data_IF_028643031566
#
_entry.id   IF_028643031566
#
_cell.length_a   1.000
_cell.length_b   1.000
_cell.length_c   1.000
_cell.angle_alpha   90.00
_cell.angle_beta   90.00
_cell.angle_gamma   90.00
#
_symmetry.space_group_name_H-M   'P 1'
#
loop_
_entity.id
_entity.type
_entity.pdbx_description
1 polymer ?
#
# COMPACT_ATOMS: atom_id res chain seq x y z
N UNK A 1 0.50 8.53 15.37
CA UNK A 1 0.92 8.53 13.93
C UNK A 1 0.73 7.17 14.32
N UNK A 2 0.21 6.53 12.73
CA UNK A 2 -0.44 5.40 12.53
C UNK A 2 0.14 4.58 11.08
N UNK A 3 -0.13 3.54 11.26
CA UNK A 3 -0.12 2.66 9.71
C UNK A 3 -1.51 2.22 9.23
N UNK A 4 -2.16 2.82 8.17
CA UNK A 4 -3.44 2.12 7.73
C UNK A 4 -3.11 1.44 5.95
N UNK A 5 -4.24 1.02 5.50
CA UNK A 5 -4.44 0.42 4.16
C UNK A 5 -5.24 1.09 3.66
N UNK A 6 -5.31 1.39 2.62
CA UNK A 6 -6.35 1.98 1.53
C UNK A 6 -7.24 0.89 0.98
N UNK A 7 -8.03 1.16 -0.10
CA UNK A 7 -8.64 -0.14 -0.67
C UNK A 7 -7.91 -0.83 -1.73
N UNK A 8 -8.06 -2.19 -1.25
CA UNK A 8 -7.21 -2.90 -2.77
C UNK A 8 -7.91 -3.15 -4.17
N UNK A 9 -6.63 -2.79 -4.96
CA UNK A 9 -7.52 -2.46 -6.18
C UNK A 9 -6.50 -3.76 -7.24
N UNK A 10 -7.55 -4.27 -7.94
CA UNK A 10 -7.05 -5.63 -9.25
C UNK A 10 -6.60 -4.45 -10.31
N UNK A 11 -5.00 -5.39 -10.68
CA UNK A 11 -4.42 -4.48 -11.75
C UNK A 11 -3.77 -6.28 -12.53
N UNK A 12 -3.24 -5.44 -13.78
CA UNK A 12 -2.94 -6.65 -14.44
C UNK A 12 -1.87 -7.52 -13.82
N UNK A 13 -2.27 -8.68 -13.53
CA UNK A 13 -1.15 -9.79 -12.97
C UNK A 13 -0.86 -9.81 -11.56
N UNK A 14 -1.99 -8.89 -10.26
CA UNK A 14 -1.72 -8.48 -9.63
C UNK A 14 -2.60 -8.27 -8.57
N UNK A 15 -2.63 -7.52 -7.16
CA UNK A 15 -3.18 -6.55 -6.72
C UNK A 15 -1.94 -5.37 -6.04
N UNK A 16 -2.77 -4.29 -5.96
CA UNK A 16 -1.88 -3.31 -5.54
C UNK A 16 -3.12 -2.75 -3.80
N UNK A 17 -2.27 -2.89 -3.05
CA UNK A 17 -2.95 -2.12 -1.52
C UNK A 17 -2.06 -0.95 -1.47
N UNK A 18 -2.99 -0.23 -1.44
CA UNK A 18 -2.33 1.66 -1.05
C UNK A 18 -1.91 1.44 0.85
N UNK A 19 -0.74 2.13 1.10
CA UNK A 19 -0.49 1.73 2.45
C UNK A 19 -0.48 3.19 2.56
N UNK A 20 -0.28 3.92 3.96
CA UNK A 20 -0.40 4.76 4.30
C UNK A 20 0.67 5.35 5.96
N UNK A 21 1.87 5.92 6.27
CA UNK A 21 2.14 5.82 7.41
C UNK A 21 1.64 7.72 7.60
N UNK A 22 0.96 7.75 8.79
CA UNK A 22 1.23 9.36 9.26
C UNK A 22 2.04 9.79 10.29
N UNK A 23 2.12 10.69 10.13
CA UNK A 23 3.09 11.26 11.26
C UNK A 23 4.86 11.06 11.43
N UNK A 24 5.03 11.10 9.62
CA UNK A 24 6.37 11.01 8.82
C UNK A 24 7.31 12.19 9.40
N UNK A 25 6.65 13.45 9.70
CA UNK A 25 7.36 14.57 10.17
C UNK A 25 8.10 14.17 11.45
N UNK A 26 7.76 13.45 12.42
CA UNK A 26 8.40 12.89 13.62
C UNK A 26 9.24 11.79 13.45
N UNK A 27 9.70 11.17 12.37
CA UNK A 27 9.98 9.90 12.23
C UNK A 27 11.43 10.10 11.62
N UNK A 28 12.58 9.63 12.22
CA UNK A 28 14.01 9.30 11.31
C UNK A 28 14.32 7.89 11.01
N UNK A 29 13.52 6.86 11.57
CA UNK A 29 14.04 5.96 10.86
C UNK A 29 12.36 4.82 10.97
N UNK A 30 12.05 3.92 10.56
CA UNK A 30 11.23 3.01 10.61
C UNK A 30 11.34 1.38 9.86
N UNK A 31 11.04 0.71 10.59
CA UNK A 31 10.90 -0.58 10.29
C UNK A 31 8.85 -1.61 9.99
N UNK A 32 8.65 -1.77 9.32
CA UNK A 32 7.31 -2.17 8.96
C UNK A 32 7.49 -4.08 8.34
N UNK A 33 6.88 -4.90 9.57
CA UNK A 33 6.59 -5.96 8.45
C UNK A 33 5.06 -6.59 8.59
N UNK A 34 4.93 -7.14 7.29
CA UNK A 34 3.72 -6.98 6.87
C UNK A 34 3.33 -8.83 6.50
N UNK A 35 2.25 -9.33 6.92
CA UNK A 35 1.98 -10.72 6.81
C UNK A 35 1.31 -10.46 5.55
N UNK A 36 1.23 -11.57 4.74
CA UNK A 36 0.77 -11.40 3.33
C UNK A 36 0.33 -13.10 3.22
N UNK A 37 -0.76 -13.62 2.56
CA UNK A 37 -0.81 -14.80 2.38
C UNK A 37 0.19 -15.37 1.34
N UNK A 38 0.76 -16.69 1.64
CA UNK A 38 1.51 -17.01 0.62
C UNK A 38 0.73 -17.61 -0.48
N UNK A 39 -0.95 -17.95 0.36
CA UNK A 39 -1.94 -19.21 -1.19
C UNK A 39 -2.02 -17.81 -1.93
N UNK A 40 -1.57 -18.61 -3.95
CA UNK A 40 -2.15 -17.51 -4.55
C UNK A 40 -1.19 -16.08 -4.97
N UNK A 41 -0.09 -16.05 -3.72
CA UNK A 41 0.76 -15.19 -3.71
C UNK A 41 2.02 -15.70 -4.56
N UNK A 42 2.63 -15.39 -5.48
CA UNK A 42 4.02 -15.31 -5.78
C UNK A 42 5.23 -14.52 -5.38
N UNK A 43 4.95 -12.87 -5.40
CA UNK A 43 5.79 -11.77 -5.08
C UNK A 43 5.43 -10.59 -4.33
N UNK A 44 5.90 -10.26 -3.39
CA UNK A 44 5.21 -8.82 -2.16
C UNK A 44 6.34 -7.94 -2.76
N UNK A 45 6.14 -6.27 -3.48
CA UNK A 45 7.34 -5.44 -2.94
C UNK A 45 6.45 -4.76 -2.70
N UNK A 46 7.24 -3.21 -2.08
CA UNK A 46 6.97 -1.79 -1.80
C UNK A 46 7.22 -1.15 -2.59
N UNK A 47 6.56 -0.33 -2.62
CA UNK A 47 7.51 1.12 -3.52
C UNK A 47 6.71 2.67 -3.05
N UNK A 48 7.46 3.86 -2.94
CA UNK A 48 6.09 4.92 -2.62
C UNK A 48 5.71 5.39 -3.76
N UNK A 49 4.37 6.10 -3.47
CA UNK A 49 3.60 6.38 -3.99
C UNK A 49 4.29 7.83 -4.89
N UNK A 50 5.01 8.53 -4.19
CA UNK A 50 6.18 9.63 -5.01
C UNK A 50 7.14 9.75 -4.86
N UNK A 51 8.07 10.41 -6.00
CA UNK A 51 9.69 10.40 -5.24
C UNK A 51 9.50 11.16 -3.91
N UNK A 52 9.83 10.33 -2.94
CA UNK A 52 9.90 10.93 -1.91
C UNK A 52 12.05 10.85 -1.62
N UNK A 53 12.16 12.15 -2.06
CA UNK A 53 13.88 12.14 -1.83
C UNK A 53 14.33 11.94 -0.73
N UNK A 54 13.85 12.39 0.27
CA UNK A 54 14.04 12.59 1.57
C UNK A 54 13.95 11.28 2.54
N UNK A 55 14.24 10.28 1.87
CA UNK A 55 13.73 9.01 2.40
C UNK A 55 14.26 7.81 1.84
N UNK A 56 15.31 7.06 2.17
CA UNK A 56 15.84 6.03 1.66
C UNK A 56 15.06 5.01 2.06
N UNK A 57 14.62 3.86 0.58
CA UNK A 57 13.06 2.68 1.03
C UNK A 57 13.71 1.85 1.20
N UNK A 58 14.22 0.26 1.74
CA UNK A 58 14.25 -1.25 1.24
C UNK A 58 13.30 -1.80 1.86
N UNK A 59 12.95 -2.74 0.88
CA UNK A 59 12.02 -3.87 0.97
C UNK A 59 12.35 -5.24 0.87
N UNK A 60 11.60 -6.59 1.32
CA UNK A 60 12.27 -7.19 1.10
C UNK A 60 10.88 -8.75 1.25
N UNK A 61 10.98 -9.72 0.34
CA UNK A 61 10.04 -10.59 0.73
C UNK A 61 10.65 -11.37 0.81
N UNK A 62 9.95 -12.41 1.90
CA UNK A 62 10.64 -13.95 2.14
C UNK A 62 8.32 -14.58 2.45
N UNK A 63 8.65 -15.07 1.32
CA UNK A 63 7.56 -16.40 1.58
C UNK A 63 6.37 -16.15 2.77
N UNK A 64 5.65 -15.13 2.58
CA UNK A 64 4.71 -14.68 3.15
C UNK A 64 4.69 -13.18 4.51
N UNK A 65 6.10 -13.09 4.56
CA UNK A 65 6.14 -11.65 4.82
C UNK A 65 7.04 -10.61 3.92
N UNK A 66 6.56 -9.69 3.99
CA UNK A 66 7.00 -8.35 3.50
C UNK A 66 7.91 -7.51 4.08
N UNK A 67 9.37 -7.02 4.27
CA UNK A 67 9.23 -6.30 5.13
C UNK A 67 9.99 -4.92 4.31
N UNK A 68 9.68 -3.64 5.35
CA UNK A 68 10.21 -2.76 4.40
C UNK A 68 10.79 -1.88 5.89
N UNK A 69 12.20 -0.90 5.65
CA UNK A 69 13.33 -0.18 6.19
C UNK A 69 12.98 0.65 5.13
N UNK A 70 12.73 1.96 6.62
CA UNK A 70 12.50 3.06 5.81
C UNK A 70 13.49 4.01 6.63
N UNK A 71 14.53 5.01 6.19
CA UNK A 71 15.26 5.86 6.27
C UNK A 71 15.18 7.35 5.88
N UNK A 72 15.61 8.59 6.97
CA UNK A 72 15.01 9.91 6.74
C UNK A 72 16.71 10.28 6.30
N UNK A 73 16.62 10.97 5.02
CA UNK A 73 17.96 11.19 4.48
C UNK A 73 17.70 12.36 4.94
N UNK A 74 17.73 13.25 5.71
CA UNK A 74 17.35 14.89 5.94
C UNK A 74 18.58 15.88 5.34
N UNK A 75 19.82 15.43 5.13
CA UNK A 75 20.55 16.43 4.64
C UNK A 75 20.39 16.70 3.07
N UNK A 76 19.46 16.59 2.29
CA UNK A 76 19.13 16.24 0.99
C UNK A 76 18.65 18.28 1.03
N UNK A 77 17.42 18.51 1.94
CA UNK A 77 16.57 19.60 2.15
C UNK A 77 17.53 20.91 2.31
N UNK A 78 16.77 21.79 1.90
CA UNK A 78 17.03 23.72 2.09
C UNK A 78 16.27 23.51 3.68
N UNK A 79 16.77 24.37 4.44
CA UNK A 79 16.49 24.14 6.41
C UNK A 79 14.90 24.64 6.23
N UNK A 80 14.02 25.04 5.11
CA UNK A 80 13.05 25.87 4.81
C UNK A 80 11.37 24.90 4.91
N UNK A 81 11.81 23.80 4.23
CA UNK A 81 11.51 22.73 3.33
C UNK A 81 10.24 22.31 4.62
N UNK A 82 8.72 22.41 4.57
CA UNK A 82 8.22 21.29 5.80
C UNK A 82 8.26 19.97 5.32
N UNK A 83 8.56 19.37 6.90
CA UNK A 83 8.48 17.53 6.52
C UNK A 83 7.44 17.32 5.77
N UNK A 84 7.28 16.16 5.26
CA UNK A 84 6.34 15.51 4.87
C UNK A 84 5.12 14.88 6.40
N UNK A 85 4.24 15.37 6.48
CA UNK A 85 3.53 14.71 7.59
C UNK A 85 2.71 13.53 7.27
N UNK A 86 3.12 12.94 6.29
CA UNK A 86 2.73 11.29 5.90
C UNK A 86 3.30 11.06 4.76
N UNK A 87 3.77 9.69 4.57
CA UNK A 87 4.26 8.86 3.93
C UNK A 87 3.03 7.84 3.39
N UNK A 88 3.04 7.98 1.83
CA UNK A 88 2.78 6.97 1.07
C UNK A 88 3.08 5.69 0.06
N UNK A 89 2.77 4.58 0.33
CA UNK A 89 3.31 3.54 -0.69
C UNK A 89 1.95 2.82 -1.31
N UNK A 90 2.48 2.05 -2.20
CA UNK A 90 1.52 1.24 -3.12
C UNK A 90 2.50 -0.37 -2.65
N UNK A 91 2.12 -1.48 -2.09
CA UNK A 91 2.18 -2.72 -1.58
C UNK A 91 1.62 -3.70 -3.04
N UNK A 92 2.30 -4.01 -3.84
CA UNK A 92 2.29 -4.66 -5.14
C UNK A 92 2.18 -6.27 -4.72
N UNK A 93 1.03 -6.83 -4.72
CA UNK A 93 1.29 -7.88 -4.75
C UNK A 93 0.93 -9.01 -6.32
N UNK A 94 1.81 -9.55 -6.91
CA UNK A 94 2.07 -10.34 -7.76
C UNK A 94 1.38 -11.78 -7.47
N UNK A 95 0.11 -12.18 -8.54
CA UNK A 95 -0.41 -13.24 -8.37
C UNK A 95 -0.08 -14.33 -9.17
N UNK A 96 0.38 -15.65 -8.75
CA UNK A 96 0.15 -16.88 -9.36
C UNK A 96 -1.14 -17.82 -9.33
N UNK A 97 -1.81 -17.37 -8.48
CA UNK A 97 -3.67 -17.91 -8.81
C UNK A 97 -4.79 -16.94 -8.09
N UNK A 98 -5.85 -17.34 -7.89
CA UNK A 98 -6.93 -16.41 -7.08
C UNK A 98 -6.32 -16.46 -5.32
N UNK A 99 -6.13 -15.43 -4.63
CA UNK A 99 -5.99 -15.45 -3.50
C UNK A 99 -7.64 -15.88 -2.64
N UNK A 100 -7.99 -16.90 -1.69
CA UNK A 100 -9.20 -17.56 -1.08
C UNK A 100 -9.36 -15.62 -0.47
N UNK A 101 -10.87 -16.06 -0.22
CA UNK A 101 -11.75 -15.39 -0.14
C UNK A 101 -11.45 -14.88 0.84
N UNK A 102 -10.69 -14.83 1.91
CA UNK A 102 -10.17 -14.52 3.10
C UNK A 102 -9.33 -14.17 3.42
N UNK A 103 -8.41 -14.38 2.66
CA UNK A 103 -7.03 -13.50 2.05
C UNK A 103 -7.05 -12.19 2.99
N UNK A 104 -6.32 -11.66 3.12
CA UNK A 104 -5.65 -10.81 4.08
C UNK A 104 -4.75 -10.19 4.19
N UNK A 105 -3.89 -9.06 4.16
CA UNK A 105 -2.45 -8.38 4.25
C UNK A 105 -3.10 -7.92 6.02
N UNK A 106 -1.80 -8.25 7.00
CA UNK A 106 -1.75 -7.76 8.17
C UNK A 106 -0.22 -6.81 8.55
N UNK A 107 -0.64 -5.53 8.79
CA UNK A 107 0.89 -5.18 9.75
C UNK A 107 0.95 -5.70 11.16
N UNK A 108 2.23 -6.90 11.06
CA UNK A 108 2.47 -7.58 11.86
C UNK A 108 3.50 -7.22 13.06
N UNK A 109 4.47 -6.65 13.06
CA UNK A 109 5.30 -5.87 13.43
C UNK A 109 6.27 -4.09 13.02
N UNK A 110 5.87 -3.27 13.82
CA UNK A 110 6.64 -1.64 13.43
C UNK A 110 7.26 -1.36 14.61
N UNK A 111 8.03 -0.57 14.13
CA UNK A 111 9.39 -0.49 15.14
C UNK A 111 9.66 1.23 14.30
N UNK A 112 10.01 2.15 15.04
CA UNK A 112 9.83 3.64 14.62
C UNK A 112 10.71 4.45 15.45
N UNK A 113 11.72 5.01 14.76
CA UNK A 113 12.86 5.98 16.02
C UNK A 113 12.50 7.58 15.24
N UNK A 114 12.85 8.47 16.19
CA UNK A 114 12.68 10.02 16.18
C UNK A 114 14.09 10.71 15.35
N UNK A 115 14.26 11.41 14.47
CA UNK A 115 15.02 12.41 14.09
C UNK A 115 16.13 12.45 14.67
N UNK A 116 16.64 12.03 16.08
CA UNK A 116 17.26 11.86 17.16
C UNK A 116 17.87 10.81 17.39
N UNK A 117 17.20 9.58 16.57
CA UNK A 117 17.56 8.13 16.68
C UNK A 117 17.00 7.48 17.90
N UNK A 118 16.56 8.19 18.99
CA UNK A 118 15.67 7.65 20.04
C UNK A 118 14.14 6.99 19.50
N UNK A 119 13.95 6.02 20.04
CA UNK A 119 12.99 4.97 20.06
C UNK A 119 11.68 5.68 20.36
N UNK A 120 10.72 5.51 19.40
CA UNK A 120 9.27 6.39 19.29
C UNK A 120 8.54 5.15 20.29
N UNK A 121 8.11 5.09 21.34
CA UNK A 121 7.15 4.08 21.82
C UNK A 121 5.68 4.60 21.96
N UNK A 122 5.06 4.45 20.81
CA UNK A 122 3.63 4.37 20.03
C UNK A 122 3.24 3.04 19.55
N UNK A 123 1.73 3.01 19.73
CA UNK A 123 0.84 2.06 19.02
C UNK A 123 0.68 2.09 17.86
N UNK A 124 0.86 2.06 16.79
CA UNK A 124 1.11 2.29 15.36
C UNK A 124 -0.53 1.52 14.93
N UNK A 125 -0.97 0.98 15.80
CA UNK A 125 -2.18 0.00 15.26
C UNK A 125 -1.89 -1.46 14.51
N UNK A 126 -3.14 -2.12 14.81
CA UNK A 126 -2.40 -3.43 13.71
C UNK A 126 -3.67 -3.74 12.43
N UNK A 127 -3.41 -2.77 11.49
CA UNK A 127 -3.91 -2.53 10.22
C UNK A 127 -4.23 -3.89 9.67
N UNK A 128 -5.14 -4.38 9.32
CA UNK A 128 -5.78 -5.07 8.60
C UNK A 128 -6.50 -4.88 7.55
N UNK A 129 -5.83 -5.31 6.12
CA UNK A 129 -6.93 -5.41 4.51
C UNK A 129 -7.13 -6.45 4.47
N UNK A 130 -8.58 -6.66 3.92
CA UNK A 130 -8.80 -7.95 2.78
C UNK A 130 -8.64 -7.71 1.32
N UNK A 131 -8.38 -8.98 0.67
CA UNK A 131 -7.79 -8.70 -0.49
C UNK A 131 -9.29 -9.15 -1.17
N UNK A 132 -9.41 -9.61 -1.00
CA UNK A 132 -11.09 -9.75 -1.80
C UNK A 132 -12.35 -9.08 -1.54
N UNK A 133 -12.26 -8.07 -1.20
CA UNK A 133 -13.36 -6.98 -0.63
C UNK A 133 -13.65 -6.08 -2.20
N UNK A 134 -13.06 -6.28 -3.10
CA UNK A 134 -12.94 -4.85 -4.03
C UNK A 134 -13.80 -5.76 -5.14
N UNK A 135 -14.83 -6.63 -5.70
CA UNK A 135 -15.76 -6.99 -6.25
C UNK A 135 -16.65 -6.47 -7.04
N UNK A 136 -16.31 -5.08 -7.24
CA UNK A 136 -17.31 -3.48 -7.67
C UNK A 136 -16.13 -3.23 -8.87
N UNK A 137 -16.58 -4.34 -9.78
CA UNK A 137 -16.29 -3.79 -11.49
C UNK A 137 -17.01 -2.62 -11.83
N UNK A 138 -16.34 -1.43 -12.03
CA UNK A 138 -16.54 -0.58 -12.32
C UNK A 138 -17.24 -0.29 -13.48
N UNK A 139 -17.95 -1.21 -14.54
CA UNK A 139 -18.02 -1.67 -15.70
C UNK A 139 -19.87 -1.73 -15.55
N UNK A 140 -20.38 -1.72 -14.79
CA UNK A 140 -22.03 -1.54 -15.07
C UNK A 140 -22.62 -0.39 -14.43
N UNK A 141 -21.74 1.05 -15.13
CA UNK A 141 -22.85 2.11 -16.15
C UNK A 141 -22.56 2.74 -17.48
N UNK A 142 -22.92 1.44 -18.10
CA UNK A 142 -23.68 1.95 -19.37
C UNK A 142 -24.81 1.22 -19.26
N UNK A 143 -25.70 1.88 -19.02
CA UNK A 143 -27.48 1.61 -19.45
C UNK A 143 -27.18 1.05 -20.80
N UNK A 144 -28.30 0.13 -21.47
CA UNK A 144 -28.29 -0.77 -22.24
C UNK A 144 -28.69 0.37 -23.56
N UNK A 145 -28.08 0.07 -24.39
CA UNK A 145 -27.98 1.18 -25.89
C UNK A 145 -29.18 0.85 -26.21
N UNK A 146 -30.06 1.10 -26.15
CA UNK A 146 -31.70 1.32 -26.59
C UNK A 146 -31.51 1.34 -28.31
N UNK A 147 -31.40 0.27 -29.33
CA UNK A 147 -31.56 0.39 -30.49
C UNK A 147 -32.55 0.96 -30.94
N UNK A 148 -32.46 1.95 -31.36
CA UNK A 148 -33.65 2.57 -32.73
C UNK A 148 -34.42 1.82 -33.56
N UNK A 149 -35.50 1.31 -33.52
CA UNK A 149 -35.81 0.78 -34.83
C UNK A 149 -35.59 1.40 -36.25
N UNK A 150 -35.28 0.84 -36.81
CA UNK A 150 -35.27 1.37 -38.25
C UNK A 150 -36.59 1.32 -39.18
N UNK A 151 -36.51 2.20 -39.59
CA UNK A 151 -38.07 2.19 -40.33
C UNK A 151 -38.01 1.51 -41.95
N UNK A 152 -39.22 0.79 -41.78
CA UNK A 152 -39.47 0.28 -43.58
C UNK A 152 -38.87 1.04 -45.05
N UNK A 153 -38.61 0.43 -45.33
CA UNK A 153 -37.90 1.18 -46.76
C UNK A 153 -39.51 0.98 -47.93
N UNK A 154 -40.31 1.92 -48.05
CA UNK A 154 -41.18 1.73 -48.86
C UNK A 154 -40.37 1.88 -50.42
#
# INVERSE_FOLDING_TARGET
>A
MAVSFGTPARVAGGIDVPVHVEGADRIGAARLVFHIPSDGIASATITPTHSTPDWLTLDAWTGGTLSLGMIGVMQARPALAPLPTGLDFVMHLGLVGAPGDDSKVALAESEFSGTDGVLLVTDFGSPVVRLGAGYRSWWTRRGPIRSRPVPPSG
#
